data_IF_540604739560
#
_entry.id   IF_540604739560
#
_cell.length_a   1.000
_cell.length_b   1.000
_cell.length_c   1.000
_cell.angle_alpha   90.00
_cell.angle_beta   90.00
_cell.angle_gamma   90.00
#
_symmetry.space_group_name_H-M   'P 1'
#
loop_
_entity.id
_entity.type
_entity.pdbx_description
1 polymer ?
#
# COMPACT_ATOMS: atom_id res chain seq x y z
N UNK A 1 -3.86 -30.68 4.30
CA UNK A 1 -3.16 -31.37 3.65
C UNK A 1 -2.19 -31.79 3.35
N UNK A 2 -1.16 -30.64 2.95
CA UNK A 2 -0.09 -30.69 3.67
C UNK A 2 1.42 -31.63 4.74
N UNK A 3 0.55 -30.96 6.10
CA UNK A 3 0.65 -31.52 7.50
C UNK A 3 0.80 -33.27 7.33
N UNK A 4 -0.49 -33.71 6.87
CA UNK A 4 -0.32 -35.11 7.06
C UNK A 4 0.34 -36.19 5.60
N UNK A 5 1.16 -35.85 4.55
CA UNK A 5 1.52 -36.11 4.14
C UNK A 5 3.38 -35.65 4.12
N UNK A 6 3.54 -34.98 4.98
CA UNK A 6 5.02 -34.34 4.98
C UNK A 6 5.67 -35.13 6.20
N UNK A 7 6.46 -36.41 6.50
CA UNK A 7 7.03 -36.75 7.80
C UNK A 7 8.13 -36.44 7.99
N UNK A 8 9.29 -36.39 6.51
CA UNK A 8 10.35 -35.63 6.89
C UNK A 8 11.30 -34.78 5.48
N UNK A 9 11.87 -34.10 6.30
CA UNK A 9 12.72 -33.00 5.18
C UNK A 9 12.68 -33.78 3.67
N UNK A 10 13.14 -35.63 3.33
CA UNK A 10 13.23 -36.35 2.34
C UNK A 10 11.79 -36.18 1.10
N UNK A 11 10.90 -35.86 1.98
CA UNK A 11 9.69 -35.65 1.24
C UNK A 11 9.77 -33.76 0.77
N UNK A 12 10.77 -33.32 0.79
CA UNK A 12 10.75 -31.99 0.07
C UNK A 12 11.80 -31.73 -0.94
N UNK A 13 11.76 -30.86 -1.66
CA UNK A 13 10.84 -30.01 -1.67
C UNK A 13 9.55 -30.67 -3.08
N UNK A 14 8.46 -30.11 -2.74
CA UNK A 14 7.34 -30.40 -3.54
C UNK A 14 6.45 -29.27 -3.84
N UNK A 15 5.70 -29.44 -4.65
CA UNK A 15 4.74 -28.59 -5.27
C UNK A 15 3.25 -28.87 -5.59
N UNK A 16 2.63 -28.37 -5.21
CA UNK A 16 1.17 -28.93 -5.50
C UNK A 16 0.54 -27.41 -6.13
N UNK A 17 -0.32 -27.66 -6.96
CA UNK A 17 -1.60 -26.38 -7.58
C UNK A 17 -2.72 -26.94 -7.70
N UNK A 18 -3.66 -26.15 -7.94
CA UNK A 18 -4.84 -26.56 -8.05
C UNK A 18 -5.49 -25.33 -9.61
N UNK A 19 -6.56 -25.86 -9.84
CA UNK A 19 -7.07 -24.80 -11.11
C UNK A 19 -8.53 -25.31 -10.17
N UNK A 20 -9.00 -23.85 -9.93
CA UNK A 20 -10.49 -24.46 -8.85
C UNK A 20 -11.38 -22.92 -8.78
N UNK A 21 -12.78 -22.87 -8.85
CA UNK A 21 -13.42 -21.66 -8.78
C UNK A 21 -13.03 -20.64 -7.49
N UNK A 22 -13.02 -19.94 -7.40
CA UNK A 22 -12.67 -18.88 -5.75
C UNK A 22 -13.91 -18.26 -6.20
N UNK A 23 -14.20 -17.65 -4.42
CA UNK A 23 -15.03 -16.87 -4.13
C UNK A 23 -14.23 -15.45 -3.62
N UNK A 24 -14.82 -14.13 -3.78
CA UNK A 24 -14.32 -12.91 -3.23
C UNK A 24 -15.65 -12.45 -3.25
N UNK A 25 -15.92 -11.69 -2.28
CA UNK A 25 -17.34 -10.88 -1.71
C UNK A 25 -16.74 -9.10 -2.05
N UNK A 26 -16.61 -9.33 -3.41
CA UNK A 26 -16.15 -8.05 -4.10
C UNK A 26 -16.93 -7.25 -3.74
N UNK A 27 -16.81 -5.51 -3.54
CA UNK A 27 -17.88 -4.62 -3.40
C UNK A 27 -18.64 -4.08 -4.75
N UNK A 28 -17.50 -3.91 -5.45
CA UNK A 28 -17.48 -3.40 -6.70
C UNK A 28 -17.12 -4.04 -7.87
N UNK A 29 -18.11 -5.01 -8.47
CA UNK A 29 -17.91 -5.89 -9.83
C UNK A 29 -17.85 -5.03 -10.90
N UNK A 30 -16.26 -5.22 -11.48
CA UNK A 30 -16.45 -4.54 -13.03
C UNK A 30 -15.53 -4.76 -14.12
N UNK A 31 -15.53 -4.86 -14.97
CA UNK A 31 -14.86 -4.66 -16.31
C UNK A 31 -14.94 -6.38 -17.13
N UNK A 32 -16.32 -6.68 -16.74
CA UNK A 32 -16.32 -7.93 -16.82
C UNK A 32 -15.65 -9.30 -15.94
N UNK A 33 -14.87 -9.98 -16.91
CA UNK A 33 -13.68 -10.93 -16.06
C UNK A 33 -13.08 -10.52 -15.04
N UNK A 34 -12.78 -9.29 -15.53
CA UNK A 34 -11.54 -8.55 -14.84
C UNK A 34 -11.73 -8.41 -13.64
N UNK A 35 -12.18 -8.31 -13.25
CA UNK A 35 -13.41 -8.30 -11.01
C UNK A 35 -14.67 -8.48 -11.10
N UNK A 36 -14.94 -9.90 -10.79
CA UNK A 36 -16.17 -10.64 -10.77
C UNK A 36 -15.98 -11.43 -9.14
N UNK A 37 -17.58 -11.74 -8.45
CA UNK A 37 -16.90 -11.95 -7.45
C UNK A 37 -16.91 -13.92 -7.18
N UNK A 38 -16.96 -14.80 -8.19
CA UNK A 38 -17.02 -15.73 -8.66
C UNK A 38 -16.01 -15.82 -10.13
N UNK A 39 -14.85 -16.61 -10.09
CA UNK A 39 -13.62 -16.61 -11.07
C UNK A 39 -12.91 -17.30 -10.82
N UNK A 40 -12.07 -18.81 -11.95
CA UNK A 40 -10.75 -19.58 -11.97
C UNK A 40 -10.00 -18.82 -11.71
N UNK A 41 -9.04 -19.72 -10.97
CA UNK A 41 -7.94 -19.38 -10.25
C UNK A 41 -7.15 -20.48 -10.44
N UNK A 42 -6.07 -20.44 -11.22
CA UNK A 42 -4.55 -21.10 -10.24
C UNK A 42 -4.32 -20.74 -9.36
N UNK A 43 -4.42 -21.89 -8.24
CA UNK A 43 -3.50 -21.67 -7.21
C UNK A 43 -2.20 -22.51 -6.95
N UNK A 44 -1.22 -22.18 -6.06
CA UNK A 44 -0.18 -23.23 -6.25
C UNK A 44 0.65 -22.41 -4.90
N UNK A 45 1.18 -23.69 -4.19
CA UNK A 45 1.92 -24.33 -2.78
C UNK A 45 2.93 -24.94 -3.10
N UNK A 46 4.04 -24.25 -2.78
CA UNK A 46 5.41 -25.25 -2.65
C UNK A 46 5.58 -24.97 -1.06
N UNK A 47 6.44 -26.51 -0.86
CA UNK A 47 7.06 -26.59 0.71
C UNK A 47 8.48 -26.71 0.04
N UNK A 48 9.10 -26.10 0.92
CA UNK A 48 10.82 -26.30 0.44
C UNK A 48 11.64 -26.65 2.16
N UNK A 49 12.50 -27.14 2.05
CA UNK A 49 13.27 -27.60 3.20
C UNK A 49 13.69 -26.66 4.01
N UNK A 50 14.18 -25.50 3.51
CA UNK A 50 15.12 -24.18 3.73
C UNK A 50 14.75 -22.91 2.73
N UNK A 51 14.76 -21.65 2.64
CA UNK A 51 14.58 -20.55 2.53
C UNK A 51 15.41 -20.63 0.97
N UNK A 52 16.68 -20.81 0.70
CA UNK A 52 17.50 -21.62 -0.25
C UNK A 52 16.29 -22.36 -1.45
N UNK A 53 15.80 -23.52 -0.71
CA UNK A 53 14.82 -24.19 -1.63
C UNK A 53 13.80 -23.38 -2.23
N UNK A 54 12.69 -22.30 -1.21
CA UNK A 54 12.14 -21.63 -1.01
C UNK A 54 12.27 -20.78 -2.36
N UNK A 55 13.40 -20.13 -2.57
CA UNK A 55 13.86 -18.95 -3.63
C UNK A 55 14.00 -19.90 -5.10
N UNK A 56 14.45 -21.22 -4.65
CA UNK A 56 14.33 -21.95 -6.34
C UNK A 56 13.01 -22.28 -7.03
N UNK A 57 12.30 -22.41 -5.81
CA UNK A 57 10.53 -23.19 -6.03
C UNK A 57 9.83 -21.67 -6.73
N UNK A 58 10.27 -20.62 -6.17
CA UNK A 58 10.13 -19.46 -6.84
C UNK A 58 10.20 -18.79 -7.76
N UNK A 59 11.70 -19.20 -8.33
CA UNK A 59 12.16 -19.04 -9.53
C UNK A 59 11.56 -20.00 -10.79
N UNK A 60 11.42 -21.07 -10.47
CA UNK A 60 10.79 -22.02 -11.51
C UNK A 60 9.35 -21.75 -11.48
N UNK A 61 8.70 -21.37 -10.98
CA UNK A 61 7.33 -20.88 -10.94
C UNK A 61 7.33 -19.22 -11.37
N UNK A 62 8.31 -18.28 -11.41
CA UNK A 62 8.18 -16.89 -12.45
C UNK A 62 8.86 -17.52 -13.83
N UNK A 63 9.62 -18.61 -13.91
CA UNK A 63 10.25 -19.05 -15.08
C UNK A 63 8.75 -20.09 -15.84
N UNK A 64 7.75 -20.70 -15.24
CA UNK A 64 6.47 -21.09 -15.57
C UNK A 64 5.57 -20.33 -15.85
N UNK A 65 5.52 -18.82 -15.34
CA UNK A 65 4.13 -17.97 -15.46
C UNK A 65 4.58 -17.04 -16.56
N UNK A 66 5.92 -17.52 -16.92
CA UNK A 66 6.91 -16.27 -17.82
C UNK A 66 6.56 -17.34 -19.21
N UNK A 67 6.34 -18.23 -19.58
CA UNK A 67 6.00 -19.14 -20.61
C UNK A 67 4.62 -19.61 -20.51
N UNK A 68 3.71 -19.36 -19.94
CA UNK A 68 1.98 -19.11 -19.84
C UNK A 68 1.59 -18.24 -20.11
N UNK A 69 2.37 -16.97 -19.85
CA UNK A 69 1.60 -15.91 -20.87
C UNK A 69 2.18 -15.59 -22.28
N UNK A 70 3.39 -15.66 -22.34
CA UNK A 70 4.53 -15.98 -23.79
C UNK A 70 3.12 -16.78 -24.88
N UNK A 71 2.82 -18.21 -24.34
CA UNK A 71 1.86 -19.45 -24.72
C UNK A 71 0.58 -18.74 -25.25
N UNK A 72 -0.10 -17.68 -24.27
CA UNK A 72 -0.67 -16.79 -23.97
C UNK A 72 -1.22 -16.14 -25.26
N UNK A 73 -0.11 -15.51 -25.70
CA UNK A 73 0.75 -14.07 -26.66
C UNK A 73 0.08 -12.67 -25.84
N UNK A 74 0.67 -12.77 -24.95
CA UNK A 74 0.41 -11.73 -23.73
C UNK A 74 1.58 -11.15 -22.79
N UNK A 75 2.46 -9.85 -23.95
CA UNK A 75 3.38 -8.97 -22.86
C UNK A 75 3.23 -8.90 -21.50
N UNK A 76 3.33 -9.37 -20.64
CA UNK A 76 3.51 -9.13 -19.35
C UNK A 76 5.08 -8.63 -18.43
N UNK A 77 4.42 -7.37 -17.89
CA UNK A 77 6.17 -7.03 -16.84
C UNK A 77 5.92 -7.56 -15.51
N UNK A 78 7.05 -8.26 -15.00
CA UNK A 78 7.33 -8.90 -13.64
C UNK A 78 7.64 -7.69 -12.96
N UNK A 79 6.61 -7.24 -11.54
CA UNK A 79 6.89 -5.70 -10.72
C UNK A 79 7.12 -6.47 -9.34
N UNK A 80 7.48 -5.76 -8.20
CA UNK A 80 7.51 -5.97 -7.05
C UNK A 80 6.21 -5.48 -6.65
N UNK A 81 5.34 -5.84 -5.56
CA UNK A 81 4.31 -5.51 -5.40
C UNK A 81 4.37 -6.03 -3.49
N UNK A 82 3.16 -5.51 -3.19
CA UNK A 82 3.04 -5.68 -1.71
C UNK A 82 2.73 -7.07 -1.29
N UNK A 83 3.25 -8.08 -0.21
CA UNK A 83 2.94 -9.47 0.23
C UNK A 83 0.95 -9.28 0.59
N UNK A 84 0.78 -8.32 1.32
CA UNK A 84 -0.65 -7.67 1.32
C UNK A 84 -0.89 -8.50 2.51
N UNK A 85 -2.13 -9.28 2.50
CA UNK A 85 -2.89 -10.05 3.54
C UNK A 85 -2.23 -11.63 3.63
N UNK A 86 -1.47 -12.08 2.45
CA UNK A 86 -1.19 -13.39 2.63
C UNK A 86 0.28 -13.18 3.56
N UNK A 87 0.65 -12.33 3.67
CA UNK A 87 2.13 -12.38 4.16
C UNK A 87 3.28 -12.82 3.76
N UNK A 88 4.47 -12.71 3.49
CA UNK A 88 6.27 -12.63 3.31
C UNK A 88 6.53 -11.90 3.00
N UNK A 89 8.12 -11.86 2.74
CA UNK A 89 9.05 -10.89 2.78
C UNK A 89 9.29 -10.34 1.18
N UNK A 90 8.86 -11.24 0.09
CA UNK A 90 8.81 -11.27 -1.61
C UNK A 90 7.75 -11.48 -2.24
N UNK A 91 7.26 -10.47 -2.98
CA UNK A 91 6.10 -10.29 -3.69
C UNK A 91 6.07 -10.28 -4.86
N UNK A 92 6.08 -10.57 -5.83
CA UNK A 92 5.76 -10.45 -7.49
C UNK A 92 4.66 -10.57 -7.90
N UNK A 93 4.11 -9.73 -8.99
CA UNK A 93 3.16 -9.31 -9.34
C UNK A 93 3.52 -9.47 -11.40
N UNK A 94 2.58 -10.41 -12.24
CA UNK A 94 2.46 -10.14 -13.54
C UNK A 94 1.64 -9.41 -13.66
N UNK A 95 1.91 -8.03 -14.65
CA UNK A 95 1.13 -7.22 -14.77
C UNK A 95 0.93 -7.16 -16.55
N UNK A 96 -0.34 -6.98 -17.21
CA UNK A 96 -0.41 -6.59 -18.62
C UNK A 96 -0.61 -5.10 -18.75
N UNK A 97 0.65 -4.51 -19.16
CA UNK A 97 0.29 -2.73 -19.56
C UNK A 97 -1.01 -2.72 -20.63
N UNK A 98 -2.03 -1.98 -19.58
CA UNK A 98 -2.90 -1.08 -20.66
C UNK A 98 -3.60 -0.30 -19.64
N UNK A 99 -4.15 1.40 -20.91
CA UNK A 99 -4.54 2.43 -20.20
C UNK A 99 -6.01 1.93 -19.04
N UNK A 100 -6.44 0.55 -19.37
CA UNK A 100 -8.06 0.00 -19.07
C UNK A 100 -7.36 -0.82 -17.66
N UNK A 101 -6.32 -0.94 -17.15
CA UNK A 101 -5.58 -1.42 -15.52
C UNK A 101 -6.38 -0.78 -14.53
N UNK A 102 -6.65 -1.59 -13.18
CA UNK A 102 -6.59 -0.90 -12.28
C UNK A 102 -5.53 -0.56 -11.10
N UNK A 103 -4.50 -0.76 -11.65
CA UNK A 103 -3.22 -1.04 -11.22
C UNK A 103 -2.45 -0.15 -11.58
N UNK A 104 -1.65 0.98 -10.50
CA UNK A 104 -0.49 1.45 -10.95
C UNK A 104 0.63 1.39 -11.04
N UNK A 105 1.44 0.72 -12.20
CA UNK A 105 2.91 0.42 -12.30
C UNK A 105 3.90 1.65 -12.31
N UNK A 106 4.60 1.99 -11.26
CA UNK A 106 6.20 2.79 -11.70
C UNK A 106 7.38 1.98 -12.53
N UNK A 107 8.05 1.97 -13.69
CA UNK A 107 8.70 1.69 -14.30
C UNK A 107 10.28 2.81 -13.95
N UNK A 108 11.36 2.57 -13.88
CA UNK A 108 12.36 3.09 -14.02
C UNK A 108 12.70 3.19 -15.69
N UNK A 109 13.71 4.53 -15.80
CA UNK A 109 13.38 4.92 -17.31
C UNK A 109 15.42 4.32 -17.07
N UNK A 110 15.82 4.56 -16.16
CA UNK A 110 17.34 4.03 -16.10
C UNK A 110 17.44 2.79 -15.59
N UNK A 111 16.53 2.05 -15.60
CA UNK A 111 16.98 0.75 -14.92
C UNK A 111 15.75 -0.33 -15.45
N UNK A 112 15.97 -1.79 -14.47
CA UNK A 112 15.01 -2.56 -14.78
C UNK A 112 14.28 -2.60 -14.29
N UNK A 113 14.38 -1.79 -12.94
CA UNK A 113 13.24 -1.32 -11.62
C UNK A 113 11.92 -1.34 -12.00
N UNK A 114 10.85 -2.15 -11.77
CA UNK A 114 9.48 -1.91 -11.94
C UNK A 114 8.95 -2.43 -10.47
N UNK A 115 8.13 -1.38 -9.60
CA UNK A 115 7.05 -1.56 -8.78
C UNK A 115 5.45 -1.31 -8.90
N UNK A 116 4.59 -1.95 -8.24
CA UNK A 116 3.07 -1.45 -7.77
C UNK A 116 3.35 -0.11 -6.97
N UNK A 117 2.44 0.89 -7.36
CA UNK A 117 2.74 1.76 -6.53
C UNK A 117 2.77 2.04 -4.94
N UNK A 118 2.08 0.87 -4.39
CA UNK A 118 1.86 0.56 -3.15
C UNK A 118 3.25 0.02 -2.85
N UNK A 119 4.58 -0.71 -3.61
CA UNK A 119 5.52 -0.93 -2.50
C UNK A 119 6.72 -0.45 -3.42
N UNK A 120 6.16 0.31 -4.31
CA UNK A 120 7.63 1.31 -4.74
C UNK A 120 7.89 1.84 -3.81
N UNK A 121 9.55 1.94 -3.84
CA UNK A 121 11.00 2.71 -2.85
C UNK A 121 10.90 4.01 -3.28
N UNK A 122 10.58 4.83 -2.44
CA UNK A 122 10.39 6.12 -2.91
C UNK A 122 11.86 7.09 -2.20
N UNK A 123 13.08 7.86 -2.57
CA UNK A 123 13.88 8.14 -2.07
C UNK A 123 13.80 9.35 -2.20
N UNK A 124 14.14 9.99 -0.74
CA UNK A 124 13.70 11.51 -0.07
C UNK A 124 14.77 12.37 -0.74
N UNK A 125 14.32 13.37 -1.42
CA UNK A 125 15.04 14.22 -1.76
C UNK A 125 16.01 15.20 -0.70
N UNK A 126 17.19 15.32 -0.57
CA UNK A 126 17.35 16.12 0.29
C UNK A 126 17.15 17.31 0.04
N UNK A 127 16.89 18.47 0.66
CA UNK A 127 16.54 19.91 0.72
C UNK A 127 17.68 20.54 1.60
N UNK A 128 18.42 21.48 0.79
CA UNK A 128 19.42 22.56 2.17
C UNK A 128 18.78 23.03 3.16
N UNK A 129 19.11 22.94 4.24
CA UNK A 129 18.67 23.57 5.24
C UNK A 129 18.59 24.80 5.53
N UNK A 130 17.23 25.38 5.88
CA UNK A 130 16.95 26.93 5.84
C UNK A 130 17.06 26.93 6.97
N UNK A 131 17.57 28.49 7.74
CA UNK A 131 17.47 28.73 9.35
C UNK A 131 16.40 29.26 9.52
N UNK A 132 15.64 28.63 10.68
CA UNK A 132 14.35 28.55 11.34
C UNK A 132 13.80 29.71 11.54
N UNK A 133 12.81 29.93 10.98
CA UNK A 133 11.98 30.80 11.02
C UNK A 133 11.34 31.82 12.26
N UNK A 134 10.84 32.87 12.68
CA UNK A 134 9.81 32.62 13.90
C UNK A 134 8.51 32.20 13.43
N UNK A 135 8.10 31.44 14.65
CA UNK A 135 6.81 30.78 14.90
C UNK A 135 5.33 32.19 15.06
N UNK A 136 4.72 32.02 13.61
CA UNK A 136 3.60 33.13 14.62
C UNK A 136 2.35 32.29 13.79
N UNK A 137 1.31 32.52 14.75
CA UNK A 137 0.24 31.97 13.81
C UNK A 137 -0.72 33.56 13.16
N UNK A 138 -1.14 33.11 12.22
CA UNK A 138 -2.09 33.77 11.04
C UNK A 138 -3.71 32.92 10.76
N UNK A 139 -4.53 33.98 10.63
CA UNK A 139 -5.54 33.95 10.02
C UNK A 139 -5.82 33.18 8.80
N UNK A 140 -6.21 31.74 8.36
CA UNK A 140 -6.61 31.09 7.18
C UNK A 140 -7.69 31.01 6.98
N UNK A 141 -9.06 31.81 6.74
CA UNK A 141 -10.35 31.69 7.00
C UNK A 141 -11.15 30.92 5.56
N UNK A 142 -11.58 29.93 5.83
CA UNK A 142 -12.07 29.30 4.68
C UNK A 142 -11.22 28.39 3.66
N UNK A 143 -10.14 28.16 4.09
CA UNK A 143 -8.81 27.50 3.35
C UNK A 143 -8.94 26.33 3.90
N UNK A 144 -9.22 24.97 2.88
CA UNK A 144 -9.24 23.65 3.20
C UNK A 144 -8.32 23.02 2.03
N UNK A 145 -7.23 23.42 1.66
CA UNK A 145 -6.53 22.61 0.88
C UNK A 145 -5.12 23.19 0.71
N UNK A 146 -3.74 22.58 0.69
CA UNK A 146 -2.43 23.00 0.94
C UNK A 146 -2.26 23.97 -0.60
N UNK A 147 -2.46 23.59 -1.69
CA UNK A 147 -2.71 24.81 -2.78
C UNK A 147 -3.21 26.45 -2.16
N UNK A 148 -4.44 25.99 -1.88
CA UNK A 148 -4.78 27.69 -0.87
C UNK A 148 -4.44 28.11 -0.12
N UNK A 149 -3.76 27.41 1.27
CA UNK A 149 -2.16 27.69 2.06
C UNK A 149 -1.06 28.73 1.38
N UNK A 150 -0.40 27.66 0.04
CA UNK A 150 0.85 28.12 -0.38
C UNK A 150 0.35 29.08 -0.92
N UNK A 151 -0.68 29.45 -1.69
CA UNK A 151 -1.06 30.26 -2.69
C UNK A 151 -1.19 31.81 -2.11
N UNK A 152 -1.59 32.05 -0.73
CA UNK A 152 -1.74 32.85 0.20
C UNK A 152 -1.14 33.36 0.94
N UNK A 153 0.22 32.94 1.52
CA UNK A 153 1.44 33.15 1.97
C UNK A 153 2.43 33.08 1.28
N UNK A 154 2.29 33.19 -0.11
CA UNK A 154 3.02 33.13 -1.43
C UNK A 154 4.14 31.96 -1.56
N UNK A 155 4.18 30.78 -0.45
CA UNK A 155 5.39 29.96 -0.68
C UNK A 155 4.94 28.88 -1.67
N UNK A 156 6.18 28.41 -1.64
CA UNK A 156 5.93 26.78 -2.28
C UNK A 156 5.15 25.93 -1.59
N UNK A 157 4.34 24.58 -2.27
CA UNK A 157 3.83 24.07 -1.04
C UNK A 157 4.66 22.97 -0.78
N UNK A 158 5.78 22.52 -1.58
CA UNK A 158 6.76 21.91 -0.37
C UNK A 158 7.46 22.99 0.87
N UNK A 159 7.01 23.71 0.96
CA UNK A 159 7.44 24.84 2.41
C UNK A 159 6.11 24.65 3.28
N UNK A 160 4.75 23.66 3.21
CA UNK A 160 3.71 23.36 3.89
C UNK A 160 3.99 21.80 4.44
N UNK A 161 3.08 21.87 5.32
CA UNK A 161 3.01 20.74 5.75
C UNK A 161 1.61 19.85 5.81
N UNK A 162 1.20 18.63 5.85
CA UNK A 162 0.07 18.35 5.82
C UNK A 162 -0.21 17.22 7.54
N UNK A 163 -0.99 17.61 8.32
CA UNK A 163 -1.24 16.56 9.44
C UNK A 163 -2.38 15.75 9.39
N UNK A 164 -2.11 14.55 9.36
CA UNK A 164 -2.92 13.26 9.19
C UNK A 164 -2.93 12.48 10.36
N UNK A 165 -4.70 12.70 10.32
CA UNK A 165 -5.09 12.00 11.81
C UNK A 165 -5.06 11.00 11.84
N UNK A 166 -4.63 9.73 12.30
CA UNK A 166 -5.23 8.32 12.71
C UNK A 166 -5.42 7.85 14.08
N UNK A 167 -7.02 7.20 14.22
CA UNK A 167 -6.76 6.36 14.98
C UNK A 167 -6.95 5.05 15.40
N UNK A 168 -5.92 4.92 16.10
CA UNK A 168 -5.15 3.44 15.97
C UNK A 168 -5.80 2.94 17.68
N UNK A 169 -6.37 2.04 17.41
CA UNK A 169 -7.07 1.34 19.21
C UNK A 169 -7.76 2.47 19.84
N UNK A 170 -7.24 3.06 20.60
CA UNK A 170 -7.91 3.99 21.48
C UNK A 170 -7.14 5.34 21.30
N UNK A 171 -5.73 5.15 20.71
CA UNK A 171 -4.75 6.33 20.32
C UNK A 171 -4.83 7.12 19.00
N UNK A 172 -4.50 8.58 19.47
CA UNK A 172 -4.81 9.21 17.91
C UNK A 172 -2.95 9.76 17.70
N UNK A 173 -2.95 9.00 16.49
CA UNK A 173 -1.32 9.32 15.70
C UNK A 173 -1.52 10.40 14.95
N UNK A 174 -1.09 11.79 15.06
CA UNK A 174 -0.62 12.02 13.99
C UNK A 174 0.52 12.22 13.11
N UNK A 175 0.30 11.98 11.55
CA UNK A 175 1.54 11.82 10.54
C UNK A 175 1.27 13.07 10.07
N UNK A 176 2.22 13.76 9.94
CA UNK A 176 3.01 14.97 9.27
C UNK A 176 3.83 14.57 8.15
N UNK A 177 3.31 14.95 6.91
CA UNK A 177 3.96 14.77 5.13
C UNK A 177 4.22 15.87 5.19
N UNK A 178 4.76 16.41 4.45
CA UNK A 178 5.01 17.76 3.49
C UNK A 178 3.55 18.10 2.45
N UNK A 179 3.49 19.02 2.17
CA UNK A 179 2.08 19.65 1.50
C UNK A 179 2.57 18.89 0.16
N UNK A 180 3.25 18.54 -0.83
CA UNK A 180 3.30 18.29 -2.10
C UNK A 180 3.48 16.73 -2.03
N UNK A 181 3.51 15.94 -1.02
CA UNK A 181 3.43 14.33 -0.45
C UNK A 181 2.06 13.84 -0.25
N UNK A 182 1.52 12.65 -0.56
CA UNK A 182 0.28 12.04 -0.03
C UNK A 182 0.51 10.64 0.71
N UNK A 183 0.00 10.73 1.40
CA UNK A 183 -0.39 9.61 2.61
C UNK A 183 -0.68 8.49 1.08
N UNK A 184 0.48 7.22 1.30
CA UNK A 184 -0.38 5.88 1.00
C UNK A 184 -0.95 5.34 2.36
N UNK A 185 -1.54 4.96 1.88
CA UNK A 185 -2.30 3.64 3.41
C UNK A 185 -1.81 2.69 3.69
N UNK A 186 -1.24 1.85 2.36
CA UNK A 186 -0.12 0.61 2.95
C UNK A 186 1.15 0.92 3.28
N UNK A 187 1.42 1.38 2.63
CA UNK A 187 3.33 2.21 2.83
C UNK A 187 2.82 2.21 5.08
N UNK A 188 1.89 2.91 4.93
CA UNK A 188 1.86 3.65 6.90
C UNK A 188 1.58 2.45 7.78
N UNK A 189 0.69 1.36 7.16
CA UNK A 189 0.16 0.07 8.34
C UNK A 189 1.78 -0.42 8.28
N UNK A 190 2.31 -0.68 7.05
CA UNK A 190 4.36 -1.43 6.83
C UNK A 190 4.87 -0.65 8.46
N UNK A 191 4.63 0.77 8.46
CA UNK A 191 5.53 1.22 9.60
C UNK A 191 4.99 1.39 11.42
N UNK A 192 3.91 0.83 11.31
CA UNK A 192 3.59 0.72 12.52
C UNK A 192 2.83 -0.37 12.65
N UNK A 193 3.29 -1.84 12.45
CA UNK A 193 3.52 -3.37 12.75
C UNK A 193 2.02 -3.52 12.76
N UNK A 194 0.88 -3.54 11.97
CA UNK A 194 -0.07 -4.25 11.40
C UNK A 194 -1.15 -3.55 12.86
N UNK A 195 -1.28 -2.61 12.69
CA UNK A 195 -2.75 -2.15 13.73
C UNK A 195 -3.74 -2.12 12.93
N UNK A 196 -5.03 -1.83 13.26
CA UNK A 196 -6.03 -1.51 12.30
C UNK A 196 -6.18 0.35 12.90
N UNK A 197 -6.53 1.07 11.46
CA UNK A 197 -6.50 1.96 11.17
C UNK A 197 -7.58 3.01 10.94
N UNK A 198 -8.34 4.02 11.49
CA UNK A 198 -9.64 4.66 10.93
C UNK A 198 -8.78 6.25 10.81
N UNK A 199 -8.62 6.42 9.16
CA UNK A 199 -8.81 7.94 8.92
C UNK A 199 -9.70 8.94 9.58
N UNK A 200 -9.14 10.03 10.49
CA UNK A 200 -9.89 10.62 11.02
C UNK A 200 -10.23 11.97 10.32
N UNK A 201 -11.29 12.48 9.26
CA UNK A 201 -11.34 13.58 8.51
C UNK A 201 -12.10 14.71 9.98
N UNK A 202 -11.26 15.97 9.64
CA UNK A 202 -11.37 16.58 11.02
C UNK A 202 -12.71 17.31 11.44
N UNK A 203 -13.96 16.64 9.98
CA UNK A 203 -15.06 16.78 10.79
C UNK A 203 -15.94 15.97 12.38
N UNK A 204 -14.80 14.66 12.58
CA UNK A 204 -15.25 14.09 13.35
C UNK A 204 -14.27 14.59 14.59
N UNK A 205 -13.42 14.92 14.68
CA UNK A 205 -12.59 15.76 15.57
C UNK A 205 -13.45 16.67 16.45
N UNK A 206 -14.25 17.61 16.09
CA UNK A 206 -14.85 17.92 16.58
C UNK A 206 -15.88 17.84 18.05
N UNK A 207 -15.84 16.20 18.00
CA UNK A 207 -16.83 15.62 19.20
C UNK A 207 -16.10 14.99 20.25
N UNK A 208 -14.52 15.64 20.45
CA UNK A 208 -13.28 14.96 21.21
C UNK A 208 -12.83 16.36 22.12
N UNK A 209 -13.16 17.24 21.60
CA UNK A 209 -12.99 18.98 22.35
C UNK A 209 -14.30 19.21 23.78
N UNK A 210 -14.96 18.62 23.46
CA UNK A 210 -15.78 18.61 24.73
C UNK A 210 -15.31 18.36 26.33
N UNK A 211 -14.44 19.95 26.26
CA UNK A 211 -14.40 19.55 28.26
C UNK A 211 -13.73 21.41 28.33
N UNK A 212 -14.59 22.17 28.10
CA UNK A 212 -14.33 23.85 28.50
C UNK A 212 -15.89 24.41 29.38
N UNK A 213 -15.73 23.36 30.57
CA UNK A 213 -17.35 24.27 31.23
C UNK A 213 -16.81 25.56 31.97
N UNK A 214 -17.17 26.70 31.43
CA UNK A 214 -16.33 27.98 32.04
C UNK A 214 -17.70 28.46 33.74
N UNK A 215 -16.62 28.49 34.68
CA UNK A 215 -17.93 29.24 35.36
C UNK A 215 -18.87 30.01 35.28
N UNK A 216 -20.47 30.17 35.28
CA UNK A 216 -21.55 30.88 35.92
C UNK A 216 -21.57 30.96 36.69
N UNK A 217 -21.01 32.00 37.63
CA UNK A 217 -21.22 32.77 38.84
C UNK A 217 -22.92 33.84 38.96
N UNK A 218 -23.52 32.95 39.27
CA UNK A 218 -24.39 34.01 40.43
C UNK A 218 -25.13 35.16 39.08
N UNK A 219 -26.98 35.01 39.47
CA UNK A 219 -27.82 35.82 39.13
C UNK A 219 -29.47 35.20 38.88
#
# INVERSE_FOLDING_TARGET
MARAGVTSYRDLPFTIYQIQTKFRDETRPRGGLLRVREFEMKDAYSFDADEDGMDRSFQEMVGAYKRIFDRCGLDVVMVDADSGGIGGKDSNEFVLLTDSGEDRILMSTDSDYAANVEKAEFIKKSFPPEEPGVVEEFATPGLKTIEALAKQEGVSRSKTAKAVFYRVEDEIVIVTIRGTMMLMKPSFVICLEGLRFVLLLVKRLRLLDGCRDQPQLLG
#
